data_IF_173480606431
#
_entry.id   IF_173480606431
#
_cell.length_a   1.000
_cell.length_b   1.000
_cell.length_c   1.000
_cell.angle_alpha   90.00
_cell.angle_beta   90.00
_cell.angle_gamma   90.00
#
_symmetry.space_group_name_H-M   'P 1'
#
loop_
_entity.id
_entity.type
_entity.pdbx_description
1 polymer ?
#
# COMPACT_ATOMS: atom_id res chain seq x y z
N UNK A 1 38.05 -1.93 -6.44
CA UNK A 1 36.44 -0.99 -6.41
C UNK A 1 35.95 -1.84 -5.65
N UNK A 2 35.40 -2.26 -4.62
CA UNK A 2 35.05 -3.49 -3.68
C UNK A 2 33.20 -2.81 -4.41
N UNK A 3 32.62 -4.09 -4.21
CA UNK A 3 30.69 -3.93 -5.09
C UNK A 3 30.59 -3.34 -3.36
N UNK A 4 29.37 -1.98 -3.94
CA UNK A 4 29.36 -1.77 -2.71
C UNK A 4 27.92 -2.58 -2.65
N UNK A 5 27.83 -2.82 -1.40
CA UNK A 5 26.12 -3.94 -0.97
C UNK A 5 25.05 -2.80 -1.01
N UNK A 6 23.91 -3.18 -1.04
CA UNK A 6 22.55 -2.80 -0.74
C UNK A 6 22.52 -2.45 1.08
N UNK A 7 23.08 -2.24 1.67
CA UNK A 7 23.84 -2.80 3.17
C UNK A 7 24.06 -1.45 3.04
N UNK A 8 25.71 -0.89 2.08
CA UNK A 8 26.42 0.14 2.09
C UNK A 8 25.86 1.16 1.74
N UNK A 9 24.67 0.74 0.51
CA UNK A 9 23.89 2.15 0.34
C UNK A 9 23.14 2.56 1.01
N UNK A 10 22.30 1.39 1.85
CA UNK A 10 21.60 2.35 2.73
C UNK A 10 22.32 2.78 4.11
N UNK A 11 23.45 2.22 4.73
CA UNK A 11 24.57 2.74 5.63
C UNK A 11 24.89 4.00 4.91
N UNK A 12 25.43 4.26 3.73
CA UNK A 12 25.88 5.44 2.96
C UNK A 12 25.09 6.56 3.22
N UNK A 13 23.60 6.42 2.47
CA UNK A 13 22.40 7.33 2.58
C UNK A 13 21.88 7.45 4.36
N UNK A 14 22.37 7.01 4.91
CA UNK A 14 22.05 7.17 6.24
C UNK A 14 22.88 7.85 6.86
N UNK A 15 23.95 7.42 6.85
CA UNK A 15 25.57 8.75 7.15
C UNK A 15 25.95 9.56 6.39
N UNK A 16 24.84 9.75 5.02
CA UNK A 16 24.70 11.19 4.22
C UNK A 16 23.38 12.17 5.03
N UNK A 17 23.18 11.50 5.50
CA UNK A 17 21.55 12.16 5.84
C UNK A 17 22.17 12.34 7.29
N UNK A 18 22.79 12.04 8.00
CA UNK A 18 22.91 12.33 9.29
C UNK A 18 24.39 12.94 9.29
N UNK A 19 25.00 12.89 8.49
CA UNK A 19 26.68 13.97 8.08
C UNK A 19 25.52 15.58 7.72
N UNK A 20 24.70 15.58 7.15
CA UNK A 20 23.85 16.80 6.58
C UNK A 20 23.10 17.09 7.91
N UNK A 21 23.07 16.21 8.80
CA UNK A 21 22.06 16.50 9.83
C UNK A 21 22.78 17.48 11.18
N UNK A 22 24.11 17.93 11.29
CA UNK A 22 24.26 18.74 12.39
C UNK A 22 23.27 20.32 12.26
N UNK A 23 22.71 20.89 11.23
CA UNK A 23 21.75 21.90 11.48
C UNK A 23 20.27 21.60 12.06
N UNK A 24 20.18 19.70 11.98
CA UNK A 24 19.31 19.69 12.62
C UNK A 24 19.22 19.29 14.19
N UNK A 25 20.10 18.19 14.60
CA UNK A 25 20.14 18.48 16.05
C UNK A 25 20.26 19.95 16.38
N UNK A 26 20.46 20.99 15.83
CA UNK A 26 19.81 21.86 16.57
C UNK A 26 18.58 22.39 16.14
N UNK A 27 18.37 22.15 15.22
CA UNK A 27 16.40 22.42 15.09
C UNK A 27 15.71 21.57 16.21
N UNK A 28 16.02 20.08 16.29
CA UNK A 28 15.97 19.66 17.20
C UNK A 28 15.50 19.93 18.70
N UNK A 29 17.11 21.01 18.97
CA UNK A 29 17.13 21.25 20.42
C UNK A 29 16.42 22.33 20.30
N UNK A 30 15.83 23.15 19.71
CA UNK A 30 14.99 24.43 19.08
C UNK A 30 13.57 24.01 19.32
N UNK A 31 13.13 22.74 18.74
CA UNK A 31 11.83 22.44 18.76
C UNK A 31 11.42 22.05 20.29
N UNK A 32 12.38 21.31 20.66
CA UNK A 32 12.44 21.27 22.51
C UNK A 32 11.88 22.15 23.65
N UNK A 33 12.17 23.20 22.81
CA UNK A 33 12.11 24.60 23.65
C UNK A 33 11.07 25.39 23.55
N UNK A 34 10.11 24.77 22.04
CA UNK A 34 9.24 25.92 21.52
C UNK A 34 7.78 24.94 21.82
N UNK A 35 7.57 23.82 22.51
CA UNK A 35 6.75 23.37 21.93
C UNK A 35 7.02 22.37 20.64
N UNK A 36 7.06 20.29 20.97
CA UNK A 36 7.72 19.89 19.82
C UNK A 36 6.29 19.57 19.01
N UNK A 37 6.83 20.11 17.63
CA UNK A 37 5.67 19.62 16.14
C UNK A 37 6.21 18.29 15.87
N UNK A 38 5.71 17.41 16.33
CA UNK A 38 6.24 15.89 15.82
C UNK A 38 6.11 15.74 14.63
N UNK A 39 5.19 15.81 13.16
CA UNK A 39 5.47 16.14 11.80
C UNK A 39 7.19 16.12 11.33
N UNK A 40 7.43 17.07 12.02
CA UNK A 40 8.40 18.45 11.69
C UNK A 40 10.12 17.71 11.84
N UNK A 41 9.76 16.80 13.22
CA UNK A 41 11.22 15.71 13.69
C UNK A 41 11.67 14.60 12.45
N UNK A 42 12.67 14.64 12.17
CA UNK A 42 12.88 13.82 10.96
C UNK A 42 13.70 12.05 12.08
N UNK A 43 13.80 11.28 11.27
CA UNK A 43 14.46 10.18 11.92
C UNK A 43 14.01 9.16 12.02
N UNK A 44 14.10 7.93 12.63
CA UNK A 44 13.18 6.36 12.93
C UNK A 44 12.49 6.43 13.79
N UNK A 45 11.54 7.34 13.88
CA UNK A 45 10.26 7.90 14.43
C UNK A 45 9.44 6.77 14.95
N UNK A 46 9.30 6.54 16.20
CA UNK A 46 8.10 5.30 16.86
C UNK A 46 8.97 4.29 16.54
N UNK A 47 10.22 3.95 16.28
CA UNK A 47 11.01 2.91 16.20
C UNK A 47 12.26 2.91 16.78
N UNK A 48 12.11 3.53 18.12
CA UNK A 48 13.24 3.60 18.86
C UNK A 48 13.22 2.65 20.01
N UNK A 49 14.47 2.78 20.59
CA UNK A 49 14.87 2.08 22.02
C UNK A 49 13.86 2.49 23.10
N UNK A 50 13.32 3.67 23.49
CA UNK A 50 12.39 4.19 24.22
C UNK A 50 11.14 3.74 23.43
N UNK A 51 10.63 3.95 22.67
CA UNK A 51 9.51 3.76 21.91
C UNK A 51 9.18 1.99 22.40
N UNK A 52 10.18 1.31 22.87
CA UNK A 52 9.69 -0.28 23.05
C UNK A 52 10.15 -0.27 24.72
N UNK A 53 10.70 0.07 25.33
CA UNK A 53 11.73 0.12 26.84
C UNK A 53 10.39 -0.49 27.88
N UNK A 54 9.27 0.41 28.11
CA UNK A 54 8.41 -0.38 28.75
C UNK A 54 7.87 -1.36 28.63
N UNK A 55 7.23 -2.01 27.06
CA UNK A 55 7.17 -3.13 26.61
C UNK A 55 7.83 -4.04 26.53
N UNK A 56 8.98 -3.82 26.35
CA UNK A 56 10.41 -4.82 26.84
C UNK A 56 10.50 -4.75 28.09
N UNK A 57 10.61 -4.43 28.87
CA UNK A 57 10.30 -4.54 30.78
C UNK A 57 9.41 -5.36 31.04
N UNK A 58 8.12 -5.44 30.63
CA UNK A 58 6.79 -6.45 30.65
C UNK A 58 6.84 -7.51 30.10
N UNK A 59 7.00 -7.50 28.43
CA UNK A 59 6.85 -8.69 27.93
C UNK A 59 8.07 -9.45 27.86
N UNK A 60 9.39 -9.02 27.69
CA UNK A 60 10.59 -9.78 27.74
C UNK A 60 11.54 -9.83 29.21
N UNK A 61 11.26 -9.06 30.07
CA UNK A 61 12.13 -9.38 31.14
C UNK A 61 11.20 -9.43 32.27
N UNK A 62 9.52 -9.64 32.24
CA UNK A 62 9.07 -10.05 32.93
C UNK A 62 8.85 -9.08 34.38
N UNK A 63 8.81 -7.62 33.94
CA UNK A 63 8.37 -7.11 35.05
C UNK A 63 7.49 -6.83 35.21
N UNK A 64 6.75 -6.76 36.44
CA UNK A 64 5.18 -6.56 36.65
C UNK A 64 5.29 -5.16 37.72
N UNK A 65 4.05 -4.35 36.90
CA UNK A 65 3.73 -3.54 38.26
C UNK A 65 2.51 -3.36 39.37
N UNK A 66 2.53 -2.78 39.93
CA UNK A 66 1.68 -3.17 41.38
C UNK A 66 0.42 -2.07 40.93
N UNK A 67 -0.35 -2.56 39.93
CA UNK A 67 -1.34 -1.16 39.58
C UNK A 67 -2.56 -1.68 40.72
N UNK A 68 -2.62 -2.49 41.21
CA UNK A 68 -3.76 -2.83 42.59
C UNK A 68 -3.60 -1.58 43.51
N UNK A 69 -2.07 -1.17 43.89
CA UNK A 69 -2.01 0.17 44.65
C UNK A 69 -2.07 1.20 44.49
N UNK A 70 -2.47 1.60 42.85
CA UNK A 70 -2.61 2.88 42.34
C UNK A 70 -4.08 3.65 42.50
N UNK A 71 -3.86 4.93 43.00
CA UNK A 71 -5.28 5.53 42.92
C UNK A 71 -6.18 6.32 41.60
N UNK A 72 -6.90 5.89 41.46
CA UNK A 72 -7.54 6.81 39.85
C UNK A 72 -7.43 7.97 39.62
N UNK A 73 -6.59 8.82 38.91
CA UNK A 73 -6.32 10.37 39.03
C UNK A 73 -7.86 10.88 38.15
N UNK A 74 -7.94 10.36 37.21
CA UNK A 74 -9.29 10.66 36.43
C UNK A 74 -10.43 9.13 36.12
N UNK A 75 -11.24 10.22 35.49
CA UNK A 75 -12.27 8.87 35.04
C UNK A 75 -13.16 9.04 33.92
N UNK A 76 -13.02 8.29 32.67
CA UNK A 76 -13.24 8.51 31.11
C UNK A 76 -14.74 7.44 31.19
N UNK A 77 -15.77 7.90 29.96
CA UNK A 77 -15.96 6.88 29.71
C UNK A 77 -15.79 5.86 28.94
N UNK A 78 -14.69 5.77 28.21
CA UNK A 78 -14.04 5.61 27.11
C UNK A 78 -12.65 5.53 27.13
N UNK A 79 -11.51 4.80 27.56
CA UNK A 79 -10.38 4.49 27.12
C UNK A 79 -9.94 3.79 25.95
N UNK A 80 -8.94 4.86 24.91
CA UNK A 80 -8.28 3.76 23.52
C UNK A 80 -6.92 3.95 23.85
N UNK A 81 -6.60 2.54 23.19
CA UNK A 81 -5.07 2.38 23.53
C UNK A 81 -4.76 2.29 21.90
N UNK A 82 -3.76 2.96 21.73
CA UNK A 82 -3.71 3.34 20.53
C UNK A 82 -4.33 4.56 19.59
N UNK A 83 -3.56 5.76 19.36
CA UNK A 83 -4.02 6.93 18.45
C UNK A 83 -3.82 6.79 16.76
N UNK A 84 -3.96 5.42 16.12
CA UNK A 84 -3.71 5.19 15.09
C UNK A 84 -5.29 5.10 13.94
N UNK A 85 -5.17 5.16 13.34
CA UNK A 85 -6.88 4.91 12.42
C UNK A 85 -8.17 4.68 12.97
N UNK A 86 -7.63 3.19 13.25
CA UNK A 86 -8.64 2.48 14.69
C UNK A 86 -9.22 2.77 15.39
N UNK A 87 -8.33 3.64 16.29
CA UNK A 87 -8.54 4.28 17.49
C UNK A 87 -9.38 5.33 17.53
N UNK A 88 -8.38 6.28 16.83
CA UNK A 88 -9.30 7.42 15.92
C UNK A 88 -11.15 7.57 15.54
N UNK A 89 -11.15 6.47 14.73
CA UNK A 89 -12.38 5.75 14.39
C UNK A 89 -13.15 5.20 15.32
N UNK A 90 -12.90 4.50 16.35
CA UNK A 90 -13.54 4.10 17.61
C UNK A 90 -14.07 5.40 18.23
N UNK A 91 -13.14 6.24 18.83
CA UNK A 91 -13.45 7.46 19.90
C UNK A 91 -14.44 8.73 19.10
N UNK A 92 -14.15 8.51 17.31
CA UNK A 92 -15.24 9.72 16.47
C UNK A 92 -16.48 9.01 16.36
N UNK A 93 -16.81 7.62 16.23
CA UNK A 93 -18.12 6.53 16.11
C UNK A 93 -18.16 6.64 17.85
N UNK A 94 -17.93 6.59 18.61
CA UNK A 94 -18.23 6.92 19.89
C UNK A 94 -18.90 8.13 20.50
N UNK A 95 -18.46 9.29 20.27
CA UNK A 95 -18.42 10.79 20.01
C UNK A 95 -19.68 11.01 19.38
N UNK A 96 -19.98 10.46 18.32
CA UNK A 96 -21.42 10.84 17.82
C UNK A 96 -22.35 10.19 18.39
N UNK A 97 -22.41 9.11 18.94
CA UNK A 97 -23.42 8.31 19.93
C UNK A 97 -23.38 8.87 21.19
N UNK A 98 -22.59 9.07 21.58
CA UNK A 98 -22.53 10.38 22.81
C UNK A 98 -21.75 11.16 23.23
N UNK A 99 -22.50 12.74 22.42
CA UNK A 99 -21.74 13.58 22.55
C UNK A 99 -20.84 14.66 23.55
N UNK A 100 -21.64 13.90 25.07
CA UNK A 100 -20.63 14.48 25.96
C UNK A 100 -19.90 13.95 26.46
N UNK A 101 -19.41 12.79 26.41
CA UNK A 101 -18.44 11.56 26.64
C UNK A 101 -17.25 11.82 26.98
N UNK A 102 -16.42 11.31 28.27
CA UNK A 102 -15.21 11.81 27.98
C UNK A 102 -14.52 10.78 27.82
N UNK A 103 -14.01 11.02 26.79
CA UNK A 103 -12.58 10.18 25.93
C UNK A 103 -11.03 10.57 26.35
N UNK A 104 -10.59 9.33 26.19
CA UNK A 104 -8.84 9.45 26.40
C UNK A 104 -8.66 8.29 25.65
N UNK A 105 -7.51 9.05 24.63
CA UNK A 105 -6.82 8.21 23.68
C UNK A 105 -5.43 8.16 24.10
N UNK A 106 -4.24 7.01 24.83
CA UNK A 106 -3.29 7.00 24.94
C UNK A 106 -2.59 6.39 23.43
N UNK A 107 -1.41 6.94 23.38
CA UNK A 107 -0.16 6.82 22.66
C UNK A 107 1.03 6.47 22.94
N UNK A 108 2.28 5.73 23.15
CA UNK A 108 3.52 5.75 23.73
C UNK A 108 4.15 6.50 22.69
N UNK A 109 3.72 6.96 21.35
CA UNK A 109 4.30 7.87 20.29
C UNK A 109 4.14 8.86 20.17
N UNK A 110 5.05 9.78 19.96
CA UNK A 110 4.85 11.55 19.85
C UNK A 110 3.96 11.91 18.81
N UNK A 111 3.40 11.08 17.89
CA UNK A 111 2.59 11.43 16.99
C UNK A 111 0.92 10.76 16.92
N UNK A 112 -0.22 11.53 16.76
CA UNK A 112 -0.71 10.67 16.10
C UNK A 112 -1.19 9.59 15.12
N UNK A 113 -2.02 8.72 14.44
CA UNK A 113 -2.36 8.39 13.20
C UNK A 113 -1.51 6.84 13.21
N UNK A 114 -0.71 6.55 14.00
CA UNK A 114 -0.24 5.10 14.07
C UNK A 114 0.90 5.38 12.49
N UNK A 115 0.85 4.15 11.96
CA UNK A 115 1.00 3.89 10.80
C UNK A 115 0.83 5.07 9.28
N UNK A 116 -0.72 6.22 9.60
CA UNK A 116 -0.67 7.27 8.68
C UNK A 116 -0.21 8.34 9.41
N UNK A 117 0.81 8.68 10.00
CA UNK A 117 1.66 9.38 10.05
C UNK A 117 1.88 10.18 9.23
N UNK A 118 2.71 11.50 9.06
CA UNK A 118 3.47 12.12 7.91
C UNK A 118 4.85 12.65 8.48
N UNK A 119 5.81 12.52 7.66
CA UNK A 119 6.67 13.53 7.80
C UNK A 119 6.80 14.76 7.08
N UNK A 120 7.36 15.65 7.85
CA UNK A 120 7.65 17.22 7.13
C UNK A 120 8.61 17.58 6.69
N UNK A 121 9.20 17.95 5.72
CA UNK A 121 10.73 18.20 5.46
C UNK A 121 10.72 19.73 4.60
N UNK A 122 11.85 20.28 5.54
CA UNK A 122 11.90 21.75 5.07
C UNK A 122 13.20 22.30 4.02
N UNK A 123 12.89 22.45 2.92
CA UNK A 123 14.17 22.37 2.06
C UNK A 123 14.24 24.30 1.46
N UNK A 124 14.97 25.10 2.63
CA UNK A 124 14.91 26.43 1.85
C UNK A 124 13.63 26.66 2.54
N UNK A 125 12.53 27.19 1.27
CA UNK A 125 11.31 27.89 1.87
C UNK A 125 10.42 27.11 1.25
N UNK A 126 10.48 25.75 0.51
CA UNK A 126 9.83 24.69 0.51
C UNK A 126 9.46 23.64 1.17
N UNK A 127 8.22 23.42 1.87
CA UNK A 127 7.66 22.23 2.61
C UNK A 127 7.88 20.99 1.77
N UNK A 128 8.18 20.11 1.61
CA UNK A 128 7.87 18.58 1.27
C UNK A 128 7.15 17.70 2.41
N UNK A 129 5.74 16.95 2.08
CA UNK A 129 5.52 15.96 2.80
C UNK A 129 5.85 14.76 2.30
N UNK A 130 5.56 14.18 3.25
CA UNK A 130 6.10 12.15 2.88
C UNK A 130 5.12 11.95 3.50
N UNK A 131 4.27 10.85 3.41
CA UNK A 131 3.82 9.76 3.94
C UNK A 131 4.80 8.63 5.03
N UNK A 132 3.97 8.01 6.28
CA UNK A 132 4.68 7.33 6.88
C UNK A 132 4.84 5.90 6.28
N UNK A 133 4.12 4.86 6.91
CA UNK A 133 3.55 3.46 6.58
C UNK A 133 2.16 3.44 5.95
N UNK A 134 0.94 4.47 5.85
CA UNK A 134 -0.18 4.34 5.20
C UNK A 134 -0.08 5.24 4.14
N UNK A 135 0.30 4.94 3.01
CA UNK A 135 -0.37 5.75 1.69
C UNK A 135 -1.53 6.01 1.64
N UNK A 136 -2.35 4.99 0.49
CA UNK A 136 -3.40 4.72 0.21
C UNK A 136 -4.50 4.50 0.46
N UNK A 137 -5.68 5.01 -0.16
CA UNK A 137 -7.15 4.41 0.63
C UNK A 137 -7.37 3.23 -0.82
N UNK A 138 -8.37 2.82 -0.54
CA UNK A 138 -8.95 1.78 -2.11
C UNK A 138 -9.60 2.36 -2.77
N UNK A 139 -9.69 2.33 -4.14
CA UNK A 139 -10.20 2.83 -5.25
C UNK A 139 -10.77 1.86 -6.13
N UNK A 140 -12.03 2.01 -6.37
CA UNK A 140 -12.67 3.35 -6.70
C UNK A 140 -13.41 3.95 -4.86
N UNK A 141 -13.64 5.27 -4.69
CA UNK A 141 -15.03 4.70 -4.17
C UNK A 141 -16.28 4.28 -3.98
N UNK A 142 -16.67 3.57 -5.25
CA UNK A 142 -17.74 2.44 -5.00
C UNK A 142 -17.28 1.03 -3.87
N UNK A 143 -16.24 0.99 -4.28
CA UNK A 143 -15.55 0.11 -2.97
C UNK A 143 -15.83 0.45 -1.50
N UNK A 144 -15.96 1.40 -0.93
CA UNK A 144 -16.42 1.77 0.10
C UNK A 144 -17.46 1.28 0.92
N UNK A 145 -17.04 0.15 1.86
CA UNK A 145 -18.55 0.22 3.10
C UNK A 145 -19.55 1.34 3.36
N UNK A 146 -20.86 1.12 3.87
CA UNK A 146 -21.69 1.92 4.02
C UNK A 146 -20.93 3.15 5.24
N UNK A 147 -20.77 2.51 6.09
CA UNK A 147 -19.62 3.10 7.38
C UNK A 147 -18.70 4.08 7.28
N UNK A 148 -17.64 3.20 6.00
CA UNK A 148 -16.39 4.08 5.44
C UNK A 148 -16.95 5.35 4.65
N UNK A 149 -17.52 5.28 3.92
CA UNK A 149 -18.21 6.38 3.01
C UNK A 149 -19.07 7.22 4.08
N UNK A 150 -19.87 6.75 4.79
CA UNK A 150 -20.53 7.57 6.08
C UNK A 150 -19.54 8.84 7.05
N UNK A 151 -18.07 8.08 7.11
CA UNK A 151 -17.23 8.67 7.81
C UNK A 151 -16.61 9.56 6.83
N UNK A 152 -15.88 9.53 6.00
CA UNK A 152 -15.67 10.59 5.02
C UNK A 152 -16.65 11.68 4.69
N UNK A 153 -17.91 11.13 4.42
CA UNK A 153 -18.75 12.51 4.65
C UNK A 153 -18.65 13.59 5.28
N UNK A 154 -18.67 12.78 6.33
CA UNK A 154 -19.01 13.63 7.97
C UNK A 154 -17.57 14.31 7.96
N UNK A 155 -16.56 13.95 7.91
CA UNK A 155 -15.36 14.62 7.66
C UNK A 155 -14.49 15.40 6.71
N UNK A 156 -16.16 15.59 5.78
CA UNK A 156 -15.88 16.72 4.71
C UNK A 156 -14.85 16.41 3.54
N UNK A 157 -14.14 14.99 3.78
CA UNK A 157 -13.42 13.98 2.49
C UNK A 157 -14.33 13.28 1.44
N UNK A 158 -13.76 14.24 0.16
CA UNK A 158 -14.45 13.89 -1.23
C UNK A 158 -13.32 13.02 -1.74
N UNK A 159 -13.84 11.74 -2.33
CA UNK A 159 -13.13 10.62 -3.12
C UNK A 159 -12.57 11.18 -4.31
N UNK A 160 -13.94 11.56 -4.87
CA UNK A 160 -14.03 11.66 -6.41
C UNK A 160 -13.08 12.89 -6.87
N UNK A 161 -12.19 13.54 -5.94
CA UNK A 161 -11.59 14.76 -6.57
C UNK A 161 -10.49 14.01 -6.62
N UNK A 162 -9.86 12.93 -5.88
CA UNK A 162 -8.71 11.95 -6.35
C UNK A 162 -8.84 11.23 -7.49
N UNK A 163 -9.99 11.05 -7.74
CA UNK A 163 -10.23 10.65 -9.18
C UNK A 163 -10.25 11.07 -10.53
N UNK A 164 -10.03 12.09 -10.22
CA UNK A 164 -9.58 13.64 -11.43
C UNK A 164 -8.43 13.80 -11.16
N UNK A 165 -7.68 13.69 -10.02
CA UNK A 165 -6.36 14.50 -9.96
C UNK A 165 -5.11 12.67 -10.90
N UNK A 166 -5.76 11.65 -10.37
CA UNK A 166 -5.16 10.58 -10.76
C UNK A 166 -5.33 10.52 -12.51
N UNK A 167 -6.20 11.27 -13.27
CA UNK A 167 -6.06 11.13 -14.23
C UNK A 167 -4.88 11.94 -14.99
N UNK A 168 -4.03 12.83 -14.26
CA UNK A 168 -3.20 13.60 -14.92
C UNK A 168 -1.62 11.93 -14.30
N UNK A 169 -1.87 11.68 -13.39
CA UNK A 169 -1.01 10.48 -12.90
C UNK A 169 -0.51 9.49 -14.65
N UNK A 170 -1.73 9.78 -14.65
CA UNK A 170 -1.99 7.98 -15.64
C UNK A 170 -1.32 8.66 -17.15
N UNK A 171 -1.61 9.68 -17.26
CA UNK A 171 -0.72 10.38 -18.23
C UNK A 171 0.19 10.73 -18.98
N UNK A 172 1.01 10.83 -17.36
CA UNK A 172 2.23 11.20 -17.28
C UNK A 172 3.53 10.54 -17.83
N UNK A 173 3.49 8.87 -18.03
CA UNK A 173 4.68 8.33 -18.49
C UNK A 173 4.16 8.14 -19.91
N UNK A 174 2.93 8.05 -20.15
CA UNK A 174 2.61 8.14 -21.62
C UNK A 174 2.56 9.36 -22.33
N UNK A 175 2.55 10.33 -22.11
CA UNK A 175 2.70 11.32 -22.36
C UNK A 175 4.41 11.57 -22.85
N UNK A 176 5.75 11.22 -21.78
CA UNK A 176 6.51 11.07 -22.35
C UNK A 176 7.03 9.86 -23.23
N UNK A 177 5.99 9.43 -24.06
CA UNK A 177 6.36 8.03 -25.00
C UNK A 177 6.67 6.92 -24.09
N UNK A 178 6.61 7.10 -23.09
CA UNK A 178 6.70 5.12 -21.98
C UNK A 178 5.57 4.49 -22.27
N UNK A 179 6.00 2.97 -21.80
CA UNK A 179 5.02 2.09 -21.58
C UNK A 179 5.49 0.97 -21.21
N UNK A 180 4.31 0.10 -20.54
CA UNK A 180 4.85 -1.23 -19.37
C UNK A 180 5.76 -2.19 -20.40
N UNK A 181 6.94 -2.59 -19.98
CA UNK A 181 7.93 -3.20 -20.53
C UNK A 181 8.29 -4.36 -18.95
N UNK A 182 8.61 -5.49 -20.00
CA UNK A 182 9.41 -6.80 -18.84
C UNK A 182 11.12 -6.64 -19.25
N UNK A 183 11.32 -6.60 -17.98
CA UNK A 183 12.93 -6.74 -17.96
C UNK A 183 13.16 -8.35 -17.72
N UNK A 184 13.96 -8.98 -18.74
CA UNK A 184 14.11 -10.19 -18.90
C UNK A 184 16.06 -10.41 -18.05
N UNK A 185 16.06 -10.85 -16.83
CA UNK A 185 17.66 -11.06 -16.45
C UNK A 185 18.32 -12.57 -17.33
N UNK A 186 19.47 -12.27 -17.08
CA UNK A 186 20.15 -13.63 -17.66
C UNK A 186 20.18 -14.45 -16.54
N UNK A 187 20.12 -14.14 -15.53
CA UNK A 187 20.26 -15.71 -14.26
C UNK A 187 18.93 -16.18 -14.86
N UNK A 188 17.62 -15.75 -15.12
CA UNK A 188 16.85 -16.48 -15.56
C UNK A 188 16.72 -17.17 -16.94
N UNK A 189 16.76 -16.13 -17.75
CA UNK A 189 16.35 -16.09 -19.08
C UNK A 189 17.58 -16.29 -20.32
N UNK A 190 18.74 -16.14 -19.44
CA UNK A 190 19.84 -16.38 -20.29
C UNK A 190 20.44 -15.05 -20.83
N UNK A 191 20.32 -13.99 -21.12
CA UNK A 191 20.17 -12.84 -21.73
C UNK A 191 19.46 -11.47 -20.52
N UNK A 192 20.36 -10.52 -20.86
CA UNK A 192 19.56 -8.98 -20.32
C UNK A 192 18.95 -8.64 -21.29
N UNK A 193 17.38 -8.54 -21.35
CA UNK A 193 16.70 -8.14 -22.26
C UNK A 193 15.52 -7.40 -21.80
N UNK A 194 15.09 -5.57 -22.51
CA UNK A 194 14.18 -5.23 -22.12
C UNK A 194 13.32 -5.09 -23.29
N UNK A 195 12.13 -5.79 -22.96
CA UNK A 195 11.06 -6.11 -24.19
C UNK A 195 9.19 -4.93 -23.30
N UNK A 196 9.23 -4.04 -24.54
CA UNK A 196 8.44 -2.76 -24.04
C UNK A 196 7.10 -3.60 -25.06
N UNK A 197 6.04 -3.24 -24.63
CA UNK A 197 4.42 -2.96 -24.45
C UNK A 197 4.07 -4.25 -24.40
N UNK A 198 4.37 -4.85 -22.79
CA UNK A 198 3.26 -6.27 -22.51
C UNK A 198 1.97 -5.69 -22.30
N UNK A 199 1.29 -6.74 -22.77
CA UNK A 199 0.19 -6.27 -23.22
C UNK A 199 -0.85 -6.52 -21.70
N UNK A 200 -0.32 -7.65 -20.82
CA UNK A 200 -0.58 -8.26 -19.56
C UNK A 200 -0.79 -6.56 -18.61
N UNK A 201 -2.31 -6.78 -17.94
CA UNK A 201 -2.61 -6.27 -16.89
C UNK A 201 -2.97 -6.61 -15.40
N UNK A 202 -1.33 -6.49 -14.92
CA UNK A 202 -1.86 -7.52 -13.49
C UNK A 202 -1.96 -6.97 -12.39
N UNK A 203 -2.67 -7.36 -11.42
CA UNK A 203 -3.03 -6.79 -10.50
C UNK A 203 -3.54 -5.39 -10.12
N UNK A 204 -3.40 -4.36 -9.18
CA UNK A 204 -3.44 -2.84 -9.28
C UNK A 204 -3.05 -1.94 -10.05
N UNK A 205 -2.92 -2.40 -11.48
CA UNK A 205 -2.64 -1.94 -12.23
C UNK A 205 -2.91 -0.39 -13.00
N UNK A 206 -2.01 0.79 -12.52
CA UNK A 206 -2.21 1.99 -12.59
C UNK A 206 -2.10 2.63 -13.39
N UNK A 207 -1.77 2.06 -14.69
CA UNK A 207 -1.76 2.52 -15.78
C UNK A 207 -3.57 1.59 -17.03
N UNK A 208 -3.94 1.00 -16.06
CA UNK A 208 -5.55 0.47 -16.48
C UNK A 208 -6.14 1.97 -16.19
N UNK A 209 -7.19 1.72 -17.54
CA UNK A 209 -7.24 0.93 -18.44
C UNK A 209 -6.42 1.11 -19.79
N UNK A 210 -5.59 2.43 -19.50
CA UNK A 210 -4.84 3.22 -20.41
C UNK A 210 -3.68 2.47 -20.46
N UNK A 211 -3.22 1.17 -21.40
CA UNK A 211 -1.49 0.75 -21.42
C UNK A 211 -1.51 1.17 -22.86
N UNK A 212 -1.27 2.26 -22.97
CA UNK A 212 -0.50 2.86 -24.71
C UNK A 212 0.74 2.48 -24.84
N UNK A 213 0.84 1.70 -26.40
CA UNK A 213 1.69 0.76 -26.48
C UNK A 213 1.55 -0.48 -25.87
N UNK A 214 0.84 -0.84 -25.79
CA UNK A 214 0.53 -2.29 -25.23
C UNK A 214 0.49 -3.18 -26.65
N UNK A 215 1.34 -4.30 -26.35
CA UNK A 215 1.37 -4.74 -28.26
C UNK A 215 0.00 -6.08 -28.51
N UNK A 216 0.27 -6.48 -29.54
CA UNK A 216 -0.32 -7.73 -29.67
C UNK A 216 0.40 -8.62 -28.75
N UNK A 217 -0.41 -9.61 -28.09
CA UNK A 217 0.28 -11.05 -27.44
C UNK A 217 1.61 -11.76 -28.42
N UNK A 218 1.01 -12.09 -29.37
CA UNK A 218 2.02 -12.75 -30.54
C UNK A 218 3.56 -11.66 -30.41
N UNK A 219 3.08 -10.29 -30.60
CA UNK A 219 4.25 -9.49 -30.99
C UNK A 219 4.72 -8.91 -29.79
N UNK A 220 4.11 -9.06 -29.21
CA UNK A 220 5.20 -8.91 -27.55
C UNK A 220 6.06 -10.17 -27.20
N UNK A 221 5.12 -11.54 -27.21
CA UNK A 221 6.37 -12.92 -27.50
C UNK A 221 7.10 -13.07 -28.04
N UNK A 222 6.94 -12.59 -29.44
CA UNK A 222 8.13 -12.85 -30.69
C UNK A 222 9.58 -12.12 -29.87
N UNK A 223 9.55 -10.96 -29.67
CA UNK A 223 10.60 -10.45 -29.03
C UNK A 223 11.18 -11.11 -27.44
N UNK A 224 9.98 -11.81 -26.77
CA UNK A 224 10.57 -11.98 -25.53
C UNK A 224 11.78 -13.48 -25.24
N UNK A 225 13.10 -13.53 -24.52
CA UNK A 225 14.11 -14.50 -24.77
C UNK A 225 13.58 -15.72 -24.49
N UNK A 226 12.43 -16.38 -24.74
CA UNK A 226 11.45 -17.46 -24.54
C UNK A 226 11.46 -18.51 -25.33
N UNK A 227 11.94 -19.74 -25.91
CA UNK A 227 11.38 -20.77 -26.50
C UNK A 227 10.62 -21.11 -27.66
N UNK A 228 10.35 -21.24 -28.72
CA UNK A 228 9.40 -21.60 -29.43
C UNK A 228 8.03 -22.29 -28.62
N UNK A 229 8.29 -23.11 -28.05
CA UNK A 229 7.19 -23.80 -26.97
C UNK A 229 6.60 -23.11 -26.19
N UNK A 230 7.27 -22.44 -25.61
CA UNK A 230 7.06 -21.25 -24.51
C UNK A 230 6.00 -20.55 -24.95
N UNK A 231 6.82 -19.41 -25.81
CA UNK A 231 6.34 -18.58 -26.82
C UNK A 231 4.03 -19.30 -27.36
N UNK A 232 4.43 -20.09 -27.51
CA UNK A 232 3.32 -21.22 -28.39
C UNK A 232 2.39 -21.12 -27.46
N UNK A 233 2.69 -21.70 -26.37
CA UNK A 233 1.81 -21.82 -24.99
C UNK A 233 1.51 -20.66 -23.93
N UNK A 234 2.24 -19.71 -24.15
CA UNK A 234 1.99 -18.55 -23.38
C UNK A 234 0.90 -17.71 -24.22
N UNK A 235 0.76 -17.77 -26.11
CA UNK A 235 0.40 -17.40 -26.97
C UNK A 235 -1.77 -17.73 -26.71
N UNK A 236 -1.29 -19.50 -26.35
CA UNK A 236 -2.71 -19.85 -26.18
C UNK A 236 -3.23 -19.22 -25.06
N UNK A 237 -2.39 -19.48 -24.02
CA UNK A 237 -2.55 -18.95 -22.36
C UNK A 237 -3.60 -17.66 -22.59
N UNK A 238 -2.81 -16.51 -23.37
CA UNK A 238 -3.35 -15.31 -23.67
C UNK A 238 -4.58 -14.90 -24.54
N UNK A 239 -4.80 -15.93 -25.37
CA UNK A 239 -5.77 -16.04 -26.19
C UNK A 239 -6.67 -16.49 -25.27
N UNK A 240 -6.81 -16.86 -24.29
CA UNK A 240 -8.06 -17.62 -23.15
C UNK A 240 -9.16 -18.06 -23.55
N UNK A 241 -8.94 -18.85 -25.07
CA UNK A 241 -9.84 -19.79 -25.60
C UNK A 241 -9.98 -20.86 -24.90
N UNK A 242 -9.19 -21.32 -24.31
CA UNK A 242 -9.09 -22.85 -23.90
C UNK A 242 -9.23 -23.26 -22.33
N UNK A 243 -10.05 -23.81 -22.50
CA UNK A 243 -11.08 -24.67 -21.29
C UNK A 243 -10.25 -25.18 -20.45
N UNK A 244 -8.97 -25.72 -19.82
CA UNK A 244 -7.77 -26.53 -19.39
C UNK A 244 -8.67 -27.69 -18.30
N UNK A 245 -9.52 -27.25 -17.96
CA UNK A 245 -10.19 -28.11 -17.11
C UNK A 245 -11.59 -28.67 -17.49
N UNK A 246 -12.04 -29.12 -18.66
CA UNK A 246 -13.03 -29.39 -19.41
C UNK A 246 -13.24 -30.36 -18.83
N UNK A 247 -14.78 -30.95 -18.54
CA UNK A 247 -15.18 -32.13 -17.77
C UNK A 247 -15.54 -32.02 -16.73
N UNK A 248 -14.85 -30.80 -15.60
CA UNK A 248 -15.28 -30.45 -14.60
C UNK A 248 -16.22 -29.51 -14.14
N UNK A 249 -17.24 -29.61 -12.96
CA UNK A 249 -18.24 -28.79 -12.52
C UNK A 249 -17.23 -27.56 -11.94
N UNK A 250 -18.01 -25.65 -12.46
CA UNK A 250 -17.71 -24.48 -11.79
C UNK A 250 -16.87 -24.88 -9.99
N UNK A 251 -17.49 -25.83 -9.36
CA UNK A 251 -17.45 -25.98 -8.02
C UNK A 251 -16.45 -26.67 -8.14
N UNK A 252 -15.97 -27.65 -8.86
CA UNK A 252 -14.73 -28.93 -8.88
C UNK A 252 -13.61 -28.00 -9.07
N UNK A 253 -13.83 -27.08 -10.47
CA UNK A 253 -12.64 -25.83 -10.62
C UNK A 253 -11.87 -25.18 -9.60
N UNK A 254 -12.81 -24.26 -8.88
CA UNK A 254 -12.84 -23.26 -8.05
C UNK A 254 -12.29 -24.15 -7.08
N UNK A 255 -12.41 -25.59 -6.24
CA UNK A 255 -11.76 -25.94 -5.59
C UNK A 255 -10.30 -26.49 -5.55
N UNK A 256 -10.04 -26.82 -6.99
CA UNK A 256 -8.76 -27.17 -7.59
C UNK A 256 -7.89 -26.23 -7.33
N UNK A 257 -8.61 -25.10 -7.90
CA UNK A 257 -7.57 -23.87 -8.25
C UNK A 257 -6.93 -22.90 -7.14
N UNK A 258 -8.20 -22.99 -5.83
CA UNK A 258 -7.96 -23.05 -4.26
C UNK A 258 -6.46 -23.86 -4.05
N UNK A 259 -6.23 -25.21 -4.28
CA UNK A 259 -5.64 -25.40 -3.64
C UNK A 259 -4.11 -25.85 -4.66
N UNK A 260 -3.87 -25.04 -6.00
CA UNK A 260 -3.23 -25.29 -6.56
C UNK A 260 -2.37 -24.26 -6.77
N UNK A 261 -1.00 -24.38 -6.86
CA UNK A 261 -0.46 -23.10 -6.98
C UNK A 261 -0.54 -22.40 -8.52
N UNK A 262 -0.07 -21.30 -8.71
CA UNK A 262 -0.33 -20.69 -10.42
C UNK A 262 0.63 -21.85 -10.99
N UNK A 263 1.45 -21.26 -10.92
CA UNK A 263 3.08 -22.33 -11.01
C UNK A 263 2.55 -24.09 -11.46
N UNK A 264 1.98 -24.48 -10.33
CA UNK A 264 1.29 -26.14 -11.15
C UNK A 264 0.36 -25.84 -11.88
N UNK A 265 -0.48 -24.94 -11.79
CA UNK A 265 -1.54 -24.59 -12.97
C UNK A 265 -1.24 -24.87 -14.14
N UNK A 266 -0.12 -23.80 -14.62
CA UNK A 266 0.51 -23.63 -16.14
C UNK A 266 1.23 -24.83 -16.55
N UNK A 267 2.37 -25.46 -15.52
CA UNK A 267 3.09 -26.75 -15.71
C UNK A 267 1.98 -28.05 -15.94
N UNK A 268 1.55 -28.38 -14.44
CA UNK A 268 0.61 -29.40 -14.79
C UNK A 268 -1.20 -29.50 -15.56
N UNK A 269 -1.34 -28.57 -15.15
CA UNK A 269 -3.12 -28.35 -15.86
C UNK A 269 -2.90 -28.05 -17.06
N UNK A 270 -2.09 -26.68 -17.70
CA UNK A 270 -1.99 -25.75 -18.94
C UNK A 270 -0.98 -26.98 -19.74
N UNK A 271 0.14 -27.52 -18.90
CA UNK A 271 0.99 -28.47 -19.52
C UNK A 271 2.23 -27.62 -20.23
N UNK A 272 2.21 -26.48 -19.76
CA UNK A 272 3.19 -25.47 -20.57
C UNK A 272 4.68 -25.70 -19.80
N UNK A 273 5.70 -25.61 -20.88
CA UNK A 273 6.91 -25.78 -20.24
C UNK A 273 7.07 -24.80 -19.43
N UNK A 274 8.07 -25.24 -18.44
CA UNK A 274 8.78 -24.45 -16.86
C UNK A 274 9.45 -22.89 -17.28
N UNK A 275 9.95 -23.00 -18.51
CA UNK A 275 10.25 -21.03 -18.51
C UNK A 275 8.79 -20.41 -18.99
N UNK A 276 7.39 -20.80 -19.60
CA UNK A 276 6.44 -20.25 -19.58
C UNK A 276 6.13 -19.81 -18.02
N UNK A 277 6.15 -20.71 -17.25
CA UNK A 277 5.62 -20.38 -15.54
C UNK A 277 6.88 -19.39 -15.30
N UNK A 278 7.87 -19.58 -15.34
CA UNK A 278 8.85 -18.82 -15.18
C UNK A 278 8.66 -17.13 -15.67
N UNK A 279 8.12 -16.92 -16.83
CA UNK A 279 7.99 -15.67 -17.22
C UNK A 279 7.01 -14.89 -16.20
N UNK A 280 6.19 -15.85 -15.29
CA UNK A 280 5.01 -15.17 -14.34
C UNK A 280 5.63 -15.22 -12.76
N UNK A 281 6.87 -16.09 -12.87
CA UNK A 281 7.54 -16.07 -11.23
C UNK A 281 7.64 -15.18 -10.33
N UNK A 282 7.33 -13.91 -10.66
CA UNK A 282 7.96 -12.93 -10.08
C UNK A 282 6.77 -11.40 -10.13
N UNK A 283 6.11 -11.77 -10.69
CA UNK A 283 5.00 -10.86 -10.93
C UNK A 283 4.00 -10.60 -10.30
N UNK A 284 3.56 -11.68 -9.45
CA UNK A 284 2.66 -11.91 -7.98
C UNK A 284 3.53 -10.99 -6.88
N UNK A 285 4.78 -10.61 -6.90
CA UNK A 285 5.43 -10.12 -5.77
C UNK A 285 5.14 -8.81 -4.94
N UNK A 286 4.34 -7.76 -6.09
CA UNK A 286 3.53 -7.05 -5.97
C UNK A 286 2.47 -6.89 -4.95
N UNK A 287 1.57 -8.01 -5.11
CA UNK A 287 0.50 -8.26 -4.87
C UNK A 287 0.72 -8.85 -3.33
N UNK A 288 1.04 -10.15 -3.46
CA UNK A 288 1.05 -10.75 -2.49
C UNK A 288 2.63 -11.18 -1.72
N UNK A 289 3.37 -10.49 -1.96
CA UNK A 289 5.09 -10.88 -1.46
C UNK A 289 5.53 -11.75 -1.76
N UNK A 290 5.14 -12.82 -2.65
CA UNK A 290 5.50 -14.15 -2.62
C UNK A 290 5.28 -14.37 -4.81
N UNK A 291 6.09 -15.04 -4.98
CA UNK A 291 5.80 -15.96 -6.18
C UNK A 291 5.18 -16.74 -7.06
N UNK A 292 4.23 -16.87 -7.88
CA UNK A 292 3.24 -17.63 -8.17
C UNK A 292 3.55 -19.22 -7.50
N UNK A 293 4.74 -19.91 -7.19
CA UNK A 293 4.77 -21.21 -6.92
C UNK A 293 4.18 -21.00 -4.96
N UNK A 294 3.70 -19.87 -4.90
CA UNK A 294 3.11 -19.91 -3.26
C UNK A 294 1.79 -19.00 -3.29
N UNK A 295 1.30 -18.74 -4.11
CA UNK A 295 0.08 -18.44 -4.46
C UNK A 295 -0.75 -19.08 -5.34
N UNK A 296 -2.27 -19.40 -4.41
CA UNK A 296 -3.55 -20.17 -5.42
C UNK A 296 -3.45 -20.21 -6.67
N UNK A 297 -3.86 -20.44 -8.01
CA UNK A 297 -4.06 -20.10 -8.80
C UNK A 297 -5.60 -19.17 -8.87
N UNK A 298 -6.43 -19.60 -8.51
CA UNK A 298 -7.96 -18.65 -8.26
C UNK A 298 -7.29 -17.27 -8.17
N UNK A 299 -6.24 -17.17 -7.13
CA UNK A 299 -6.17 -15.68 -6.46
C UNK A 299 -5.09 -15.35 -7.11
N UNK A 300 -4.32 -15.57 -8.16
CA UNK A 300 -3.64 -15.05 -9.44
C UNK A 300 -4.70 -14.68 -10.47
N UNK A 301 -5.61 -15.57 -10.39
CA UNK A 301 -6.49 -14.93 -11.49
C UNK A 301 -7.34 -13.88 -11.32
N UNK A 302 -7.79 -13.48 -9.60
CA UNK A 302 -8.38 -12.67 -9.71
C UNK A 302 -7.76 -11.56 -9.90
N UNK A 303 -6.02 -11.56 -9.69
CA UNK A 303 -5.33 -10.24 -10.45
C UNK A 303 -4.96 -9.88 -11.65
N UNK A 304 -5.95 -10.77 -12.67
CA UNK A 304 -5.69 -10.69 -14.04
C UNK A 304 -4.21 -11.57 -14.67
N UNK A 305 -3.92 -12.79 -13.77
CA UNK A 305 -3.61 -13.47 -14.48
C UNK A 305 -4.08 -14.58 -15.29
N UNK A 306 -3.68 -14.85 -16.67
CA UNK A 306 -4.43 -15.41 -17.91
C UNK A 306 -4.71 -17.17 -17.21
N UNK A 307 -5.56 -17.09 -17.77
CA UNK A 307 -6.60 -18.65 -17.76
C UNK A 307 -7.69 -19.04 -16.87
N UNK A 308 -8.72 -18.05 -17.05
CA UNK A 308 -9.25 -17.93 -16.30
C UNK A 308 -10.54 -18.28 -17.25
N UNK A 309 -10.37 -17.31 -18.34
CA UNK A 309 -11.45 -16.66 -19.36
C UNK A 309 -12.11 -17.94 -19.87
N UNK A 310 -11.94 -19.12 -20.01
CA UNK A 310 -12.44 -20.15 -20.79
C UNK A 310 -13.12 -21.08 -19.57
N UNK A 311 -12.77 -20.62 -17.96
CA UNK A 311 -13.42 -21.83 -17.47
C UNK A 311 -14.52 -21.76 -16.72
N UNK A 312 -15.25 -20.39 -16.81
CA UNK A 312 -16.53 -19.54 -16.27
C UNK A 312 -16.80 -19.76 -15.01
N UNK A 313 -15.67 -19.03 -14.21
CA UNK A 313 -15.33 -19.01 -12.61
C UNK A 313 -15.48 -17.58 -12.07
N UNK A 314 -15.62 -16.95 -13.31
CA UNK A 314 -15.94 -15.40 -12.79
C UNK A 314 -16.37 -14.73 -11.75
N UNK A 315 -17.61 -15.29 -11.56
CA UNK A 315 -18.81 -14.24 -10.68
C UNK A 315 -18.02 -15.44 -9.38
N UNK A 316 -17.37 -16.44 -9.73
CA UNK A 316 -16.38 -16.91 -8.76
C UNK A 316 -15.01 -16.88 -7.69
N UNK A 317 -14.46 -15.33 -8.54
CA UNK A 317 -12.96 -15.00 -8.14
C UNK A 317 -13.44 -13.56 -7.57
N UNK A 318 -13.19 -13.64 -6.50
CA UNK A 318 -13.52 -12.52 -5.55
C UNK A 318 -12.57 -11.02 -6.35
N UNK A 319 -12.28 -10.93 -7.18
CA UNK A 319 -11.62 -10.40 -7.68
C UNK A 319 -11.74 -8.63 -8.79
N UNK A 320 -10.99 -8.09 -8.96
CA UNK A 320 -11.53 -6.35 -9.09
C UNK A 320 -11.33 -6.27 -10.75
N UNK A 321 -11.60 -7.86 -11.27
CA UNK A 321 -10.73 -7.61 -13.03
C UNK A 321 -12.11 -6.69 -13.97
N UNK A 322 -13.03 -5.86 -13.07
CA UNK A 322 -13.84 -5.43 -14.02
C UNK A 322 -13.62 -3.75 -13.59
N UNK A 323 -12.93 -3.37 -12.68
CA UNK A 323 -12.97 -2.26 -12.07
C UNK A 323 -12.13 -1.76 -12.83
N UNK A 324 -11.95 -0.97 -13.86
CA UNK A 324 -11.23 -0.01 -14.48
C UNK A 324 -11.06 1.52 -13.73
N UNK A 325 -11.11 1.61 -12.42
CA UNK A 325 -11.41 2.96 -12.14
C UNK A 325 -10.24 2.91 -11.50
N UNK A 326 -9.56 4.34 -11.00
CA UNK A 326 -8.65 5.01 -10.67
C UNK A 326 -7.62 3.64 -9.53
N UNK A 327 -6.39 3.56 -9.58
CA UNK A 327 -5.31 2.77 -9.04
C UNK A 327 -6.06 2.90 -7.21
N UNK A 328 -5.23 3.96 -7.11
CA UNK A 328 -5.27 4.85 -5.91
C UNK A 328 -6.04 5.80 -5.25
N UNK A 329 -6.70 6.14 -4.42
CA UNK A 329 -6.91 7.53 -3.59
C UNK A 329 -5.79 7.90 -2.52
N UNK A 330 -5.33 9.17 -2.65
CA UNK A 330 -4.49 9.42 -1.74
C UNK A 330 -4.18 11.08 -1.57
N UNK A 331 -3.92 11.54 -0.21
CA UNK A 331 -3.77 12.84 -0.25
C UNK A 331 -2.12 12.67 -0.64
N UNK A 332 -1.53 14.10 -0.19
CA UNK A 332 0.06 14.59 -0.51
C UNK A 332 0.59 13.67 0.28
N UNK A 333 0.18 13.76 1.88
CA UNK A 333 0.82 13.09 3.18
C UNK A 333 -0.03 11.52 3.24
N UNK A 334 -0.67 10.72 2.24
CA UNK A 334 -0.78 9.91 2.31
C UNK A 334 -2.22 9.50 3.72
N UNK A 335 -2.55 8.52 4.42
CA UNK A 335 -3.40 8.42 5.30
C UNK A 335 -3.58 9.24 6.29
N UNK A 336 -2.39 9.86 6.18
CA UNK A 336 -1.93 11.16 7.41
C UNK A 336 -3.05 12.12 7.58
N UNK A 337 -3.69 12.67 6.43
CA UNK A 337 -5.08 13.58 6.26
C UNK A 337 -5.67 13.44 6.90
N UNK A 338 -6.46 11.58 6.64
CA UNK A 338 -7.38 10.85 6.99
C UNK A 338 -7.21 11.34 9.32
N UNK A 339 -6.35 10.87 9.29
CA UNK A 339 -5.86 11.00 10.46
C UNK A 339 -6.13 12.19 11.23
N UNK A 340 -5.46 13.25 10.56
CA UNK A 340 -5.78 14.68 10.53
C UNK A 340 -7.26 15.13 11.03
N UNK A 341 -7.76 14.31 9.96
CA UNK A 341 -9.50 14.78 9.82
C UNK A 341 -10.25 14.33 11.07
N UNK A 342 -9.96 13.12 11.83
CA UNK A 342 -10.57 12.81 12.70
C UNK A 342 -10.24 13.41 13.74
N UNK A 343 -9.16 13.88 14.10
CA UNK A 343 -8.44 14.38 15.31
C UNK A 343 -8.98 15.30 15.34
N UNK A 344 -9.05 16.52 14.02
CA UNK A 344 -9.27 17.55 13.79
C UNK A 344 -11.10 17.85 14.22
N UNK A 345 -11.94 17.16 14.34
CA UNK A 345 -12.82 16.38 14.52
C UNK A 345 -13.76 16.18 15.81
N UNK A 346 -12.43 15.47 16.53
CA UNK A 346 -12.34 14.90 18.08
C UNK A 346 -12.63 15.70 19.31
N UNK A 347 -10.79 16.68 18.94
CA UNK A 347 -10.23 18.18 19.25
C UNK A 347 -10.51 19.54 19.12
N UNK A 348 -11.19 20.07 19.74
CA UNK A 348 -11.59 21.73 19.46
C UNK A 348 -10.26 22.08 19.04
N UNK A 349 -10.11 23.16 18.53
CA UNK A 349 -8.94 23.65 17.49
C UNK A 349 -7.47 23.42 17.59
N UNK A 350 -7.53 22.24 17.60
CA UNK A 350 -6.35 21.51 17.18
C UNK A 350 -6.12 21.91 16.37
N UNK A 351 -6.97 22.13 14.69
CA UNK A 351 -6.33 22.59 13.82
C UNK A 351 -7.20 23.51 13.27
N UNK A 352 -6.98 25.22 12.78
CA UNK A 352 -8.23 25.86 11.96
C UNK A 352 -8.21 25.11 10.63
N UNK A 353 -8.94 25.87 9.76
CA UNK A 353 -9.53 25.49 8.51
C UNK A 353 -10.82 24.31 8.67
N UNK A 354 -11.33 24.22 7.29
CA UNK A 354 -12.55 23.27 7.40
C UNK A 354 -12.59 22.41 5.77
N UNK A 355 -11.60 22.62 5.35
CA UNK A 355 -11.85 21.94 3.85
C UNK A 355 -10.63 20.87 3.84
N UNK A 356 -10.93 19.46 2.95
CA UNK A 356 -9.64 19.02 2.73
C UNK A 356 -8.49 19.00 2.68
N UNK A 357 -8.21 20.30 1.38
CA UNK A 357 -7.08 21.13 1.27
C UNK A 357 -6.24 21.72 2.69
N UNK A 358 -7.38 22.16 3.75
CA UNK A 358 -6.83 22.64 4.89
C UNK A 358 -6.31 21.78 5.44
N UNK A 359 -6.51 20.53 5.44
CA UNK A 359 -5.71 19.69 6.60
C UNK A 359 -4.01 19.23 5.96
N UNK A 360 -3.89 18.92 4.79
CA UNK A 360 -2.76 19.07 4.14
C UNK A 360 -1.08 20.01 4.50
N UNK A 361 -2.34 21.57 4.41
CA UNK A 361 -1.31 23.02 4.59
C UNK A 361 -1.10 23.74 6.29
N UNK A 362 -1.95 22.41 7.14
CA UNK A 362 -2.35 23.55 8.28
C UNK A 362 -1.41 22.27 9.40
N UNK A 363 -1.09 23.34 10.17
CA UNK A 363 -0.02 23.11 11.66
C UNK A 363 -1.05 22.62 12.58
N UNK A 364 -0.86 21.69 13.02
CA UNK A 364 -1.63 20.86 14.11
C UNK A 364 -1.34 21.55 15.46
N UNK A 365 -2.02 21.85 16.36
CA UNK A 365 -1.54 22.16 17.67
C UNK A 365 -1.37 21.01 18.43
N UNK A 366 -0.42 20.80 19.41
CA UNK A 366 -0.07 19.37 19.81
C UNK A 366 0.26 19.73 21.56
N UNK A 367 -0.23 20.84 21.89
CA UNK A 367 0.07 21.25 23.75
C UNK A 367 -1.28 20.96 24.25
#
# INVERSE_FOLDING_TARGET
MGEISRRDFLNGAALTIAASLTPFEQLQAQAARRGVYPPALAGLRGSTDEAYAVIHEVAREGRRYSIDALEADERYDLVIVGSGLAGLTAAWTYRNRQPNARILILDNHDDFGGHARRNEFRVGKRLLLSYGGSESMVAPASHYSGDLANILSALRLRPERFERESVFHRKLYPGLGLSKSVFFDREHFGEDRLVTGDPLLLGFDEFAPLNPGARTPDAFLADCPLSNAARRGLSELFAGMRDYMAGQTTEQKVATLARTSYRTFLTDTCKLPAAAADFFQGRSSDNFGYGIDAIAAIDAMSEGFPGAAALNIQERMGGHADDRGPYIHHFPDGNASLARALVRSLVADAAPGRTMDDLVSTVFDYS
#
